data_IF_698087738982
#
_entry.id   IF_698087738982
#
_cell.length_a   1.000
_cell.length_b   1.000
_cell.length_c   1.000
_cell.angle_alpha   90.00
_cell.angle_beta   90.00
_cell.angle_gamma   90.00
#
_symmetry.space_group_name_H-M   'P 1'
#
loop_
_entity.id
_entity.type
_entity.pdbx_description
1 polymer ?
#
# COMPACT_ATOMS: atom_id res chain seq x y z
N UNK A 1 1.33 -11.35 -7.67
CA UNK A 1 1.29 -11.64 -6.25
C UNK A 1 0.36 -10.88 -5.44
N UNK A 2 -0.71 -11.54 -5.05
CA UNK A 2 -1.33 -10.78 -3.83
C UNK A 2 -1.62 -10.81 -2.73
N UNK A 3 -1.51 -9.92 -2.15
CA UNK A 3 -1.79 -10.25 -0.45
C UNK A 3 -2.90 -9.24 0.10
N UNK A 4 -3.96 -9.81 1.31
CA UNK A 4 -4.97 -9.59 1.62
C UNK A 4 -5.15 -9.66 3.33
N UNK A 5 -5.37 -8.87 3.31
CA UNK A 5 -6.07 -8.46 5.02
C UNK A 5 -7.33 -8.02 5.35
N UNK A 6 -7.69 -8.65 6.39
CA UNK A 6 -9.24 -8.25 6.82
C UNK A 6 -9.65 -7.42 7.46
N UNK A 7 -8.74 -6.51 7.64
CA UNK A 7 -8.43 -5.08 8.50
C UNK A 7 -9.50 -4.13 8.57
N UNK A 8 -9.28 -2.55 8.95
CA UNK A 8 -10.47 -1.78 8.27
C UNK A 8 -10.78 -0.93 7.06
N UNK A 9 -9.46 -1.27 6.48
CA UNK A 9 -9.62 -1.11 5.07
C UNK A 9 -8.81 -0.03 5.06
N UNK A 10 -8.48 0.79 4.09
CA UNK A 10 -8.10 2.23 3.78
C UNK A 10 -8.79 3.21 3.15
N UNK A 11 -9.22 4.31 3.87
CA UNK A 11 -10.01 5.33 3.33
C UNK A 11 -9.16 5.85 2.17
N UNK A 12 -10.33 6.74 1.42
CA UNK A 12 -9.86 7.08 0.16
C UNK A 12 -8.97 8.54 0.24
N UNK A 13 -9.39 9.12 1.81
CA UNK A 13 -8.13 10.49 2.11
C UNK A 13 -7.14 9.77 1.99
N UNK A 14 -6.81 8.92 2.78
CA UNK A 14 -5.19 8.16 2.96
C UNK A 14 -4.80 7.51 1.62
N UNK A 15 -5.45 6.79 0.78
CA UNK A 15 -4.88 6.58 -0.48
C UNK A 15 -4.00 7.06 -1.28
N UNK A 16 -4.15 8.04 -1.31
CA UNK A 16 -3.69 9.52 -1.84
C UNK A 16 -2.39 9.81 -1.22
N UNK A 17 -1.81 9.50 -0.09
CA UNK A 17 -0.72 10.19 0.45
C UNK A 17 0.23 8.39 1.17
N UNK A 18 -0.77 7.63 1.16
CA UNK A 18 0.43 6.07 1.37
C UNK A 18 1.59 5.84 1.24
N UNK A 19 1.47 6.47 -0.02
CA UNK A 19 3.17 6.03 -0.65
C UNK A 19 3.66 7.05 -0.40
N UNK A 20 3.24 8.46 0.61
CA UNK A 20 4.32 9.38 0.81
C UNK A 20 5.34 8.96 1.23
N UNK A 21 6.71 9.17 1.12
CA UNK A 21 8.01 9.17 2.62
C UNK A 21 6.95 9.88 3.66
N UNK A 22 7.51 9.23 4.07
CA UNK A 22 7.43 9.05 6.50
C UNK A 22 5.88 10.01 6.68
N UNK A 23 4.81 8.71 5.42
CA UNK A 23 3.31 9.27 6.42
C UNK A 23 2.93 7.51 6.83
N UNK A 24 2.25 8.33 7.81
CA UNK A 24 2.03 7.00 9.06
C UNK A 24 0.63 7.66 9.80
N UNK A 25 -0.01 6.35 9.47
CA UNK A 25 -1.55 6.48 10.77
C UNK A 25 -1.14 5.96 12.28
N UNK A 26 0.16 5.12 11.78
CA UNK A 26 0.41 5.03 13.52
C UNK A 26 1.13 5.69 14.20
N UNK A 27 0.84 5.58 15.53
CA UNK A 27 1.09 6.41 16.70
C UNK A 27 3.20 6.40 16.74
N UNK A 28 3.66 5.76 16.56
CA UNK A 28 5.00 5.38 16.33
C UNK A 28 5.81 4.40 15.01
N UNK A 29 4.63 4.81 13.79
CA UNK A 29 4.86 4.24 12.68
C UNK A 29 6.02 5.10 11.87
N UNK A 30 7.02 5.29 11.09
CA UNK A 30 8.15 5.59 10.79
C UNK A 30 7.74 6.05 9.18
N UNK A 31 6.47 5.09 8.96
CA UNK A 31 5.98 5.81 7.35
C UNK A 31 6.49 5.36 6.33
N UNK A 32 7.98 4.52 6.36
CA UNK A 32 8.95 4.43 5.47
C UNK A 32 8.61 2.89 4.41
N UNK A 33 7.96 1.92 5.28
CA UNK A 33 7.89 0.75 4.31
C UNK A 33 7.15 0.86 3.16
N UNK A 34 5.83 1.12 2.95
CA UNK A 34 5.19 1.44 1.77
C UNK A 34 6.10 2.27 0.53
N UNK A 35 6.62 3.50 1.13
CA UNK A 35 7.82 4.43 0.00
C UNK A 35 8.67 3.29 -0.29
N UNK A 36 9.20 2.25 0.65
CA UNK A 36 10.54 1.70 -0.25
C UNK A 36 9.76 0.58 -1.12
N UNK A 37 8.40 -0.27 -0.60
CA UNK A 37 8.20 -0.95 -1.64
C UNK A 37 7.93 -0.59 -2.79
N UNK A 38 7.06 0.75 -2.91
CA UNK A 38 7.30 1.45 -4.22
C UNK A 38 8.63 1.64 -5.23
N UNK A 39 9.68 2.02 -4.65
CA UNK A 39 10.82 2.05 -4.67
C UNK A 39 11.16 1.12 -5.35
N UNK A 40 11.18 -0.26 -4.65
CA UNK A 40 11.81 -1.42 -5.39
C UNK A 40 11.11 -2.02 -6.33
N UNK A 41 9.50 -1.76 -6.31
CA UNK A 41 8.86 -2.15 -7.60
C UNK A 41 9.06 -1.23 -8.73
N UNK A 42 8.67 0.26 -8.25
CA UNK A 42 9.61 0.80 -9.50
C UNK A 42 10.84 0.51 -10.26
N UNK A 43 11.70 0.57 -9.69
CA UNK A 43 12.82 0.40 -10.16
C UNK A 43 13.33 -0.98 -10.61
N UNK A 44 11.68 -2.28 -10.55
CA UNK A 44 11.95 -3.40 -11.27
C UNK A 44 10.68 -3.44 -12.77
N UNK A 45 10.58 -2.08 -12.45
CA UNK A 45 9.45 -1.93 -14.15
C UNK A 45 8.01 -3.23 -13.73
N UNK A 46 7.89 -3.10 -12.21
CA UNK A 46 7.00 -4.07 -11.56
C UNK A 46 5.56 -3.20 -11.58
N UNK A 47 4.28 -3.27 -12.29
CA UNK A 47 3.10 -2.86 -12.21
C UNK A 47 2.72 -3.57 -10.53
N UNK A 48 2.37 -2.16 -9.75
CA UNK A 48 1.44 -2.51 -8.41
C UNK A 48 0.08 -2.36 -8.05
N UNK A 49 -0.79 -2.02 -7.14
CA UNK A 49 -1.73 -1.32 -7.30
C UNK A 49 -2.38 -1.59 -5.64
N UNK A 50 -2.75 -1.00 -4.69
CA UNK A 50 -2.99 -1.04 -3.21
C UNK A 50 -4.52 -0.82 -2.92
N UNK A 51 -5.85 -1.42 -3.14
CA UNK A 51 -6.80 -0.73 -2.89
C UNK A 51 -7.63 -1.60 -1.92
N UNK A 52 -8.80 -0.97 -0.97
CA UNK A 52 -9.62 -1.71 -0.33
C UNK A 52 -10.80 -2.08 -1.01
N UNK A 53 -11.42 -3.23 -0.91
CA UNK A 53 -12.48 -4.17 -1.56
C UNK A 53 -13.45 -3.94 -0.46
N UNK A 54 -14.69 -4.33 -1.18
CA UNK A 54 -16.07 -4.71 0.02
C UNK A 54 -15.48 -4.86 1.13
N UNK A 55 -16.64 -4.45 1.93
CA UNK A 55 -16.31 -5.12 3.70
C UNK A 55 -14.86 -4.97 4.55
N UNK A 56 -14.19 -3.88 3.60
CA UNK A 56 -12.83 -3.45 4.41
C UNK A 56 -11.60 -4.20 4.59
N UNK A 57 -11.82 -5.45 3.74
CA UNK A 57 -10.67 -5.91 3.03
C UNK A 57 -9.53 -5.56 2.28
N UNK A 58 -7.83 -4.99 2.89
CA UNK A 58 -7.16 -4.36 1.72
C UNK A 58 -6.52 -5.33 0.87
N UNK A 59 -6.45 -5.29 -0.23
CA UNK A 59 -5.13 -6.11 -1.24
C UNK A 59 -4.41 -4.71 -1.81
N UNK A 60 -3.07 -5.67 -1.74
CA UNK A 60 -2.22 -5.37 -2.27
C UNK A 60 -1.83 -6.46 -3.50
N UNK A 61 -1.50 -5.95 -4.31
CA UNK A 61 -1.78 -6.06 -5.92
C UNK A 61 -0.15 -6.07 -6.81
N UNK A 62 0.93 -7.23 -7.18
CA UNK A 62 1.78 -6.81 -7.59
C UNK A 62 2.00 -7.62 -8.79
N UNK A 63 2.33 -7.13 -10.32
CA UNK A 63 2.12 -7.83 -11.23
C UNK A 63 3.58 -7.96 -11.91
N UNK A 64 3.66 -9.36 -12.33
CA UNK A 64 4.38 -9.81 -13.06
C UNK A 64 4.59 -9.65 -14.43
N UNK A 65 5.49 -9.92 -15.36
CA UNK A 65 5.89 -10.40 -16.50
C UNK A 65 5.42 -11.86 -16.53
#
# INVERSE_FOLDING_TARGET
LIIRDTGSGISLEISSYIFTPFFSTKKDGQGIGLTLNREILVNHGLQFSLNTLQQGCTEFSIYFP
#
